data_IF_992549335659
#
_entry.id   IF_992549335659
#
_cell.length_a   1.000
_cell.length_b   1.000
_cell.length_c   1.000
_cell.angle_alpha   90.00
_cell.angle_beta   90.00
_cell.angle_gamma   90.00
#
_symmetry.space_group_name_H-M   'P 1'
#
loop_
_entity.id
_entity.type
_entity.pdbx_description
1 polymer ?
#
# COMPACT_ATOMS: atom_id res chain seq x y z
N UNK A 1 21.32 -4.67 -10.10
CA UNK A 1 20.00 -5.06 -11.16
C UNK A 1 19.77 -6.56 -11.37
N UNK A 2 18.44 -6.78 -11.35
CA UNK A 2 17.93 -8.39 -11.12
C UNK A 2 17.44 -8.61 -12.64
N UNK A 3 17.96 -8.05 -13.95
CA UNK A 3 17.36 -7.94 -14.80
C UNK A 3 18.57 -9.39 -15.70
N UNK A 4 17.49 -10.79 -15.61
CA UNK A 4 18.29 -11.80 -16.12
C UNK A 4 18.11 -11.83 -17.69
N UNK A 5 20.06 -12.37 -17.96
CA UNK A 5 19.79 -12.57 -19.54
C UNK A 5 20.00 -14.00 -19.98
N UNK A 6 19.20 -14.06 -20.69
CA UNK A 6 19.48 -15.89 -20.96
C UNK A 6 19.87 -15.96 -22.66
N UNK A 7 20.07 -17.32 -22.83
CA UNK A 7 20.87 -18.00 -24.11
C UNK A 7 20.18 -18.89 -24.69
N UNK A 8 19.82 -19.07 -25.29
CA UNK A 8 18.97 -20.76 -26.04
C UNK A 8 20.23 -21.55 -26.32
N UNK A 9 20.44 -22.97 -25.33
CA UNK A 9 21.09 -24.18 -26.04
C UNK A 9 20.37 -24.83 -26.79
N UNK A 10 20.78 -26.22 -26.67
CA UNK A 10 20.12 -27.27 -28.29
C UNK A 10 18.86 -27.37 -27.25
N UNK A 11 18.36 -27.02 -26.22
CA UNK A 11 17.35 -27.81 -25.26
C UNK A 11 16.81 -26.39 -24.24
N UNK A 12 17.62 -25.81 -23.67
CA UNK A 12 16.67 -24.91 -22.75
C UNK A 12 17.11 -23.44 -23.00
N UNK A 13 17.19 -22.98 -22.10
CA UNK A 13 17.39 -21.10 -21.72
C UNK A 13 18.58 -21.36 -20.58
N UNK A 14 19.58 -21.10 -20.87
CA UNK A 14 20.60 -21.09 -19.78
C UNK A 14 20.98 -19.14 -19.30
N UNK A 15 21.32 -19.25 -18.42
CA UNK A 15 21.43 -18.26 -17.52
C UNK A 15 22.86 -17.89 -17.43
N UNK A 16 23.06 -16.53 -18.30
CA UNK A 16 24.29 -15.79 -17.95
C UNK A 16 24.51 -15.63 -16.46
N UNK A 17 25.84 -16.17 -16.33
CA UNK A 17 26.61 -15.37 -14.71
C UNK A 17 26.31 -13.43 -14.72
N UNK A 18 26.03 -13.34 -13.53
CA UNK A 18 25.99 -11.86 -13.22
C UNK A 18 26.51 -10.48 -13.47
N UNK A 19 27.75 -10.68 -13.71
CA UNK A 19 29.00 -10.03 -14.55
C UNK A 19 28.34 -9.85 -16.09
N UNK A 20 28.02 -10.57 -16.83
CA UNK A 20 27.79 -10.88 -18.34
C UNK A 20 26.08 -10.41 -18.22
N UNK A 21 25.17 -10.60 -17.36
CA UNK A 21 24.34 -9.67 -17.40
C UNK A 21 24.30 -8.20 -17.34
N UNK A 22 24.95 -7.98 -16.40
CA UNK A 22 25.05 -6.45 -16.18
C UNK A 22 25.66 -5.64 -17.21
N UNK A 23 26.94 -6.26 -18.03
CA UNK A 23 27.33 -5.70 -19.07
C UNK A 23 26.17 -5.54 -20.35
N UNK A 24 25.69 -6.67 -20.77
CA UNK A 24 24.32 -6.77 -21.41
C UNK A 24 23.09 -6.09 -21.33
N UNK A 25 23.28 -5.59 -20.23
CA UNK A 25 21.80 -4.48 -19.70
C UNK A 25 22.69 -3.21 -19.83
N UNK A 26 23.55 -3.10 -19.43
CA UNK A 26 24.22 -1.57 -19.63
C UNK A 26 23.85 -1.18 -21.38
N UNK A 27 24.95 -2.17 -22.25
CA UNK A 27 24.88 -1.90 -23.84
C UNK A 27 23.37 -1.60 -24.54
N UNK A 28 22.36 -2.58 -23.54
CA UNK A 28 21.38 -2.65 -24.07
C UNK A 28 20.83 -1.21 -23.89
N UNK A 29 20.51 -1.01 -22.66
CA UNK A 29 20.03 0.42 -22.42
C UNK A 29 20.83 1.68 -23.10
N UNK A 30 21.91 1.45 -22.75
CA UNK A 30 22.89 2.88 -23.81
C UNK A 30 22.22 2.66 -25.80
N UNK A 31 21.33 1.47 -26.03
CA UNK A 31 21.18 1.53 -27.63
C UNK A 31 22.23 1.33 -28.21
N UNK A 32 23.49 -0.01 -27.88
CA UNK A 32 24.17 -0.09 -28.46
C UNK A 32 23.78 -1.64 -29.53
N UNK A 33 24.20 -1.92 -30.55
CA UNK A 33 24.44 -2.85 -31.83
C UNK A 33 24.49 -4.05 -31.53
N UNK A 34 25.71 -4.02 -30.68
CA UNK A 34 26.35 -5.24 -29.94
C UNK A 34 27.16 -4.87 -29.05
N UNK A 35 27.33 -6.24 -28.01
CA UNK A 35 28.28 -5.91 -27.10
C UNK A 35 29.01 -7.64 -26.95
N UNK A 36 30.38 -7.41 -26.45
CA UNK A 36 30.83 -8.30 -26.19
C UNK A 36 30.33 -9.27 -25.13
N UNK A 37 30.22 -10.29 -25.28
CA UNK A 37 29.69 -11.51 -23.84
C UNK A 37 31.10 -11.84 -22.98
N UNK A 38 32.27 -12.47 -23.72
CA UNK A 38 33.31 -12.89 -23.41
C UNK A 38 34.49 -13.26 -24.60
N UNK A 39 35.69 -13.78 -24.81
CA UNK A 39 36.27 -13.75 -25.07
C UNK A 39 36.20 -14.33 -26.87
N UNK A 40 34.95 -15.15 -26.97
CA UNK A 40 35.12 -15.85 -28.07
C UNK A 40 33.45 -15.61 -29.23
N UNK A 41 32.74 -14.48 -27.93
CA UNK A 41 31.36 -14.56 -27.97
C UNK A 41 30.66 -12.84 -28.01
N UNK A 42 30.18 -12.56 -29.01
CA UNK A 42 29.52 -11.05 -28.63
C UNK A 42 27.67 -11.58 -28.81
N UNK A 43 26.99 -10.67 -28.13
CA UNK A 43 25.00 -10.53 -28.43
C UNK A 43 25.50 -9.41 -29.42
N UNK A 44 24.45 -9.65 -30.52
CA UNK A 44 24.00 -8.35 -31.33
C UNK A 44 22.34 -8.63 -30.77
N UNK A 45 21.87 -6.93 -30.50
CA UNK A 45 20.56 -6.66 -30.38
C UNK A 45 20.06 -6.33 -31.51
N UNK A 46 18.58 -7.08 -32.00
CA UNK A 46 18.13 -6.95 -33.08
C UNK A 46 16.29 -7.07 -32.81
N UNK A 47 15.78 -6.53 -33.84
CA UNK A 47 14.51 -6.96 -33.95
C UNK A 47 13.82 -8.16 -34.01
N UNK A 48 13.06 -8.45 -33.94
CA UNK A 48 12.08 -10.03 -34.32
C UNK A 48 12.21 -10.58 -35.47
N UNK A 49 11.70 -9.18 -36.24
CA UNK A 49 12.44 -9.73 -38.33
C UNK A 49 13.37 -10.04 -38.49
N UNK A 50 14.68 -9.48 -37.95
CA UNK A 50 15.99 -10.28 -37.73
C UNK A 50 16.39 -11.15 -37.42
N UNK A 51 15.58 -11.74 -35.99
CA UNK A 51 15.50 -12.97 -35.66
C UNK A 51 14.79 -14.00 -36.37
N UNK A 52 13.97 -13.34 -36.52
CA UNK A 52 13.20 -14.46 -38.16
C UNK A 52 14.34 -14.83 -39.30
N UNK A 53 14.49 -13.91 -39.92
CA UNK A 53 15.38 -14.17 -40.86
C UNK A 53 16.29 -15.09 -40.72
N UNK A 54 16.93 -15.07 -39.49
CA UNK A 54 18.24 -15.53 -38.46
C UNK A 54 18.14 -17.15 -38.56
N UNK A 55 16.23 -17.40 -38.05
CA UNK A 55 16.08 -19.02 -37.17
C UNK A 55 14.83 -19.82 -38.00
N UNK A 56 14.56 -20.75 -38.33
CA UNK A 56 13.93 -21.11 -39.14
C UNK A 56 12.41 -21.71 -38.23
N UNK A 57 12.88 -21.58 -36.95
CA UNK A 57 11.90 -22.05 -35.84
C UNK A 57 11.94 -20.82 -34.57
N UNK A 58 11.39 -20.37 -34.12
CA UNK A 58 11.51 -19.42 -32.84
C UNK A 58 10.82 -20.58 -31.51
N UNK A 59 11.18 -20.41 -30.62
CA UNK A 59 9.93 -21.05 -29.54
C UNK A 59 8.56 -20.25 -29.32
N UNK A 60 7.53 -21.04 -28.56
CA UNK A 60 6.65 -20.73 -28.68
C UNK A 60 6.24 -19.30 -27.31
N UNK A 61 7.35 -19.14 -26.85
CA UNK A 61 7.24 -17.81 -25.65
C UNK A 61 8.51 -16.93 -26.06
N UNK A 62 8.26 -16.45 -27.14
CA UNK A 62 9.54 -15.58 -28.36
C UNK A 62 9.15 -13.76 -27.45
N UNK A 63 8.18 -13.51 -26.67
CA UNK A 63 8.08 -12.54 -26.25
C UNK A 63 8.97 -11.75 -25.30
N UNK A 64 10.10 -12.26 -25.05
CA UNK A 64 11.48 -11.86 -24.36
C UNK A 64 12.80 -11.74 -25.04
N UNK A 65 12.34 -12.24 -26.53
CA UNK A 65 13.74 -12.06 -27.22
C UNK A 65 13.97 -10.71 -27.83
N UNK A 66 15.52 -10.61 -27.39
CA UNK A 66 16.33 -9.12 -27.67
C UNK A 66 17.19 -9.25 -28.98
N UNK A 67 17.93 -10.33 -28.99
CA UNK A 67 19.27 -10.32 -29.67
C UNK A 67 19.53 -11.80 -29.99
N UNK A 68 20.83 -11.87 -30.51
CA UNK A 68 21.29 -12.70 -31.25
C UNK A 68 22.74 -13.43 -30.87
N UNK A 69 23.29 -14.04 -29.63
CA UNK A 69 24.80 -14.40 -29.35
C UNK A 69 25.42 -15.01 -30.87
N UNK A 70 26.25 -14.47 -30.64
CA UNK A 70 27.16 -15.41 -32.00
C UNK A 70 28.80 -15.56 -31.69
N UNK A 71 29.18 -16.24 -32.30
CA UNK A 71 30.48 -16.82 -32.25
C UNK A 71 31.41 -15.75 -33.08
N UNK A 72 32.60 -15.44 -32.61
CA UNK A 72 33.74 -14.60 -32.98
C UNK A 72 34.93 -15.30 -33.97
N UNK A 73 34.96 -16.53 -34.04
CA UNK A 73 35.51 -17.52 -35.12
C UNK A 73 34.34 -18.02 -35.99
N UNK A 74 33.45 -17.89 -35.81
CA UNK A 74 32.52 -18.45 -36.39
C UNK A 74 30.68 -18.25 -36.51
N UNK A 75 30.47 -16.47 -36.99
CA UNK A 75 29.07 -15.99 -37.05
C UNK A 75 28.12 -16.48 -37.11
N UNK A 76 28.06 -17.48 -37.95
CA UNK A 76 26.63 -18.11 -38.30
C UNK A 76 26.32 -19.42 -37.03
N UNK A 77 27.11 -19.60 -36.20
CA UNK A 77 27.01 -20.38 -34.84
C UNK A 77 26.36 -19.13 -33.95
N UNK A 78 24.71 -19.15 -33.92
CA UNK A 78 24.09 -18.40 -33.83
C UNK A 78 22.86 -19.07 -32.52
N UNK A 79 22.79 -18.38 -31.31
CA UNK A 79 21.85 -18.46 -30.24
C UNK A 79 21.09 -17.68 -30.05
N UNK A 80 19.70 -17.95 -29.54
CA UNK A 80 18.39 -17.19 -29.38
C UNK A 80 18.69 -16.23 -28.12
N UNK A 81 18.84 -15.08 -28.05
CA UNK A 81 18.90 -14.13 -26.51
C UNK A 81 17.55 -13.77 -26.35
N UNK A 82 17.54 -13.74 -24.56
CA UNK A 82 16.33 -13.16 -24.44
C UNK A 82 16.43 -12.25 -22.87
N UNK A 83 16.23 -11.41 -23.16
CA UNK A 83 15.99 -10.74 -21.69
C UNK A 83 15.02 -10.57 -20.53
N UNK A 84 15.22 -11.05 -19.32
CA UNK A 84 13.55 -11.43 -18.95
C UNK A 84 13.67 -10.20 -17.89
N UNK A 85 12.81 -9.63 -17.65
CA UNK A 85 12.33 -8.47 -16.57
C UNK A 85 11.80 -9.51 -15.53
N UNK A 86 11.99 -8.92 -14.55
CA UNK A 86 10.93 -9.88 -13.75
C UNK A 86 10.08 -8.88 -13.30
N UNK A 87 8.93 -9.99 -13.63
CA UNK A 87 7.37 -9.69 -13.22
C UNK A 87 6.45 -9.08 -11.77
N UNK A 88 7.80 -8.21 -11.59
CA UNK A 88 7.22 -7.51 -9.88
C UNK A 88 6.21 -7.27 -9.68
N UNK A 89 5.59 -6.82 -10.75
CA UNK A 89 3.91 -6.35 -9.95
C UNK A 89 3.12 -6.44 -11.08
N UNK A 90 3.09 -7.80 -11.64
CA UNK A 90 2.22 -8.42 -12.86
C UNK A 90 0.43 -8.44 -12.44
N UNK A 91 0.22 -8.23 -10.72
CA UNK A 91 -0.98 -8.54 -10.24
C UNK A 91 -1.05 -7.24 -9.57
N UNK A 92 -0.50 -6.37 -9.30
CA UNK A 92 -0.83 -5.35 -8.61
C UNK A 92 -1.14 -4.38 -9.38
N UNK A 93 -2.52 -3.41 -9.09
CA UNK A 93 -3.10 -2.23 -9.27
C UNK A 93 -2.54 -1.21 -8.56
N UNK A 94 -1.94 -0.26 -9.11
CA UNK A 94 -1.46 0.43 -8.61
C UNK A 94 -1.07 2.23 -8.55
N UNK A 95 -2.01 2.60 -7.65
CA UNK A 95 -1.85 4.11 -7.28
C UNK A 95 -0.82 4.91 -6.86
N UNK A 96 -0.65 6.02 -7.98
CA UNK A 96 0.55 6.94 -7.24
C UNK A 96 0.03 8.17 -6.48
N UNK A 97 0.45 8.06 -5.46
CA UNK A 97 -0.47 9.27 -4.57
C UNK A 97 1.04 10.70 -5.29
N UNK A 98 0.65 11.14 -6.48
CA UNK A 98 1.55 12.28 -6.42
C UNK A 98 2.10 13.70 -5.51
N UNK A 99 0.65 13.82 -5.02
CA UNK A 99 0.73 14.45 -3.91
C UNK A 99 1.36 14.53 -2.83
N UNK A 100 1.88 12.80 -2.19
CA UNK A 100 2.85 12.38 -1.59
C UNK A 100 3.73 11.92 -1.82
N UNK A 101 4.86 12.63 -2.79
CA UNK A 101 5.86 12.12 -3.02
C UNK A 101 6.55 13.33 -3.01
N UNK A 102 7.79 12.74 -2.64
CA UNK A 102 9.32 13.99 -2.19
C UNK A 102 9.49 14.42 -3.67
N UNK A 103 9.75 16.25 -3.49
CA UNK A 103 10.11 17.09 -4.40
C UNK A 103 11.45 16.84 -5.29
N UNK A 104 11.35 16.54 -6.36
CA UNK A 104 12.32 16.06 -7.81
C UNK A 104 11.87 14.75 -8.10
N UNK A 105 11.27 13.42 -7.39
CA UNK A 105 10.87 12.68 -7.88
C UNK A 105 10.14 12.70 -9.30
N UNK A 106 10.93 11.92 -10.01
CA UNK A 106 10.02 11.81 -11.34
C UNK A 106 9.31 11.20 -11.60
N UNK A 107 8.04 11.14 -11.56
CA UNK A 107 6.95 10.30 -11.14
C UNK A 107 6.67 9.26 -12.97
N UNK A 108 7.37 9.93 -13.90
CA UNK A 108 6.93 9.03 -15.33
C UNK A 108 7.77 7.83 -15.30
N UNK A 109 9.06 8.54 -14.58
CA UNK A 109 10.01 7.12 -14.49
C UNK A 109 9.46 5.90 -13.26
N UNK A 110 9.18 6.83 -12.68
CA UNK A 110 8.32 5.31 -12.03
C UNK A 110 7.05 4.42 -12.55
N UNK A 111 6.28 5.14 -13.12
CA UNK A 111 5.24 5.21 -14.05
C UNK A 111 5.67 3.63 -15.23
N UNK A 112 7.24 4.38 -15.58
CA UNK A 112 7.45 3.35 -16.66
C UNK A 112 8.01 1.97 -16.12
N UNK A 113 8.62 2.41 -15.07
CA UNK A 113 9.48 1.24 -14.25
C UNK A 113 8.17 0.36 -14.02
N UNK A 114 6.87 0.99 -13.23
CA UNK A 114 5.96 0.00 -13.29
C UNK A 114 5.43 -0.79 -14.25
N UNK A 115 5.12 -0.18 -15.26
CA UNK A 115 4.61 -1.04 -16.34
C UNK A 115 5.58 -2.23 -16.72
N UNK A 116 7.03 -1.40 -16.87
CA UNK A 116 8.26 -2.27 -17.33
C UNK A 116 7.92 -3.59 -16.74
N UNK A 117 8.07 -3.38 -15.26
CA UNK A 117 7.55 -4.26 -14.24
C UNK A 117 6.50 -5.52 -14.60
N UNK A 118 5.39 -5.14 -15.11
CA UNK A 118 4.15 -5.80 -15.90
C UNK A 118 2.74 -5.47 -14.08
N UNK A 119 2.98 -3.92 -13.65
CA UNK A 119 1.77 -3.49 -13.41
C UNK A 119 0.70 -2.61 -14.01
N UNK A 120 -0.11 -2.40 -12.93
CA UNK A 120 -1.14 -1.96 -13.64
C UNK A 120 -1.48 -0.66 -12.82
N UNK A 121 -1.39 0.54 -13.66
CA UNK A 121 -1.70 1.49 -12.67
C UNK A 121 -3.44 2.44 -12.92
N UNK A 122 -3.43 2.80 -11.81
CA UNK A 122 -5.12 3.04 -11.24
C UNK A 122 -4.98 4.74 -10.81
N UNK A 123 -6.09 5.75 -11.60
CA UNK A 123 -5.76 7.20 -10.97
C UNK A 123 -6.94 7.04 -9.85
N UNK A 124 -7.31 6.01 -9.12
CA UNK A 124 -8.42 5.69 -7.99
C UNK A 124 -7.36 4.93 -6.49
N UNK A 125 -7.28 5.28 -5.72
CA UNK A 125 -7.41 4.69 -4.48
C UNK A 125 -7.54 3.87 -4.54
N UNK A 126 -9.50 3.37 -3.98
CA UNK A 126 -10.29 2.65 -4.00
C UNK A 126 -10.03 1.19 -4.85
N UNK A 127 -9.54 1.30 -5.92
CA UNK A 127 -9.03 0.28 -6.80
C UNK A 127 -7.73 -0.11 -6.71
N UNK A 128 -7.17 0.52 -5.69
CA UNK A 128 -5.36 -0.30 -5.86
C UNK A 128 -5.33 -1.26 -5.01
N UNK A 129 -4.12 -2.18 -5.28
CA UNK A 129 -3.64 -3.45 -4.46
C UNK A 129 -2.49 -2.97 -3.72
N UNK A 130 -1.89 -1.63 -4.48
CA UNK A 130 -0.66 -1.15 -4.25
C UNK A 130 -0.96 0.23 -4.10
N UNK A 131 -0.16 1.23 -2.86
CA UNK A 131 0.14 3.11 -2.86
C UNK A 131 1.01 3.36 -3.19
N UNK A 132 1.81 4.17 -3.77
CA UNK A 132 2.83 4.64 -3.62
C UNK A 132 2.89 6.15 -3.42
N UNK A 133 3.58 6.45 -2.35
CA UNK A 133 3.77 7.42 -1.56
C UNK A 133 5.24 7.34 -0.45
N UNK A 134 5.89 8.71 -0.44
CA UNK A 134 6.41 9.16 0.40
C UNK A 134 6.31 9.39 1.66
N UNK A 135 7.09 9.57 2.71
CA UNK A 135 6.79 10.02 4.03
C UNK A 135 7.01 11.20 4.42
N UNK A 136 6.17 11.92 3.59
CA UNK A 136 6.46 13.53 4.30
C UNK A 136 5.38 13.93 5.03
N UNK A 137 5.03 15.21 4.82
CA UNK A 137 3.77 15.94 5.96
C UNK A 137 3.21 15.95 4.99
N UNK A 138 1.83 15.19 5.33
CA UNK A 138 0.84 14.76 4.46
C UNK A 138 -0.46 16.30 4.88
N UNK A 139 -0.82 16.76 4.22
CA UNK A 139 -2.14 17.92 3.97
C UNK A 139 -3.59 17.18 4.45
N UNK A 140 -4.29 17.42 5.25
CA UNK A 140 -5.56 16.82 5.60
C UNK A 140 -6.21 15.87 4.65
N UNK A 141 -6.31 16.25 3.44
CA UNK A 141 -6.94 15.43 2.57
C UNK A 141 -6.02 14.32 2.27
N UNK A 142 -4.40 14.36 1.81
CA UNK A 142 -3.56 13.27 1.89
C UNK A 142 -3.77 12.64 3.09
N UNK A 143 -3.99 12.47 4.45
CA UNK A 143 -4.31 12.24 5.65
C UNK A 143 -5.48 11.02 5.26
N UNK A 144 -6.40 11.22 4.69
CA UNK A 144 -7.60 10.71 4.88
C UNK A 144 -7.62 9.52 3.85
N UNK A 145 -6.76 10.07 2.86
CA UNK A 145 -6.63 9.14 1.53
C UNK A 145 -5.39 7.61 1.61
N UNK A 146 -4.50 8.46 2.81
CA UNK A 146 -3.73 6.98 3.56
C UNK A 146 -4.47 6.47 4.70
N UNK A 147 -5.20 7.29 5.64
CA UNK A 147 -6.19 6.65 6.28
C UNK A 147 -7.01 5.66 6.02
N UNK A 148 -7.57 5.67 4.72
CA UNK A 148 -8.92 4.84 4.08
C UNK A 148 -7.97 3.56 3.83
N UNK A 149 -6.82 3.73 2.86
CA UNK A 149 -5.76 2.51 2.78
C UNK A 149 -5.53 1.72 3.39
N UNK A 150 -4.91 2.24 4.35
CA UNK A 150 -4.37 0.95 5.42
C UNK A 150 -5.62 0.44 6.56
N UNK A 151 -6.84 1.32 6.66
CA UNK A 151 -8.13 0.60 7.19
C UNK A 151 -8.88 -0.44 6.04
N UNK A 152 -7.79 -0.55 4.62
CA UNK A 152 -8.57 -1.71 3.95
C UNK A 152 -7.51 -2.75 3.61
N UNK A 153 -6.40 -2.94 4.48
CA UNK A 153 -4.82 -3.44 5.12
C UNK A 153 -4.11 -3.60 3.05
N UNK A 154 -4.48 -1.95 2.25
CA UNK A 154 -3.70 -1.63 1.12
C UNK A 154 -2.38 -1.90 1.39
N UNK A 155 -1.17 -1.67 1.08
CA UNK A 155 0.03 -1.98 1.20
C UNK A 155 0.51 -0.68 0.92
N UNK A 156 1.37 0.51 1.24
CA UNK A 156 1.82 1.72 1.28
C UNK A 156 3.51 1.28 0.89
N UNK A 157 3.56 1.63 -0.09
CA UNK A 157 5.67 1.70 -0.69
C UNK A 157 5.71 3.02 -1.33
N UNK A 158 7.37 3.52 -0.91
CA UNK A 158 8.10 4.86 -1.20
C UNK A 158 8.71 4.71 -2.72
N UNK A 159 8.45 5.71 -3.57
CA UNK A 159 8.90 6.02 -4.60
C UNK A 159 10.21 5.04 -4.84
N UNK A 160 11.46 5.52 -3.82
CA UNK A 160 12.60 5.02 -3.69
C UNK A 160 12.33 3.09 -3.83
N UNK A 161 10.95 2.67 -2.51
CA UNK A 161 11.45 1.42 -2.81
C UNK A 161 11.04 0.60 -4.39
N UNK A 162 10.18 1.34 -5.38
CA UNK A 162 9.57 0.89 -6.16
C UNK A 162 10.95 1.13 -7.49
N UNK A 163 12.30 2.04 -7.14
CA UNK A 163 13.31 2.07 -7.07
C UNK A 163 14.17 1.02 -6.86
N UNK A 164 14.16 0.60 -5.78
CA UNK A 164 15.05 -0.88 -5.43
C UNK A 164 14.58 -1.87 -5.64
N UNK A 165 12.90 -1.82 -5.99
CA UNK A 165 12.47 -3.19 -6.88
C UNK A 165 13.08 -3.49 -8.31
N UNK A 166 13.58 -2.45 -9.01
CA UNK A 166 14.82 -2.92 -10.00
C UNK A 166 15.28 -3.86 -9.85
N UNK A 167 16.11 -4.06 -8.30
CA UNK A 167 16.80 -5.37 -8.51
C UNK A 167 16.20 -6.98 -7.78
N UNK A 168 14.60 -6.95 -7.55
CA UNK A 168 14.15 -8.06 -6.76
C UNK A 168 13.07 -8.94 -7.64
N UNK A 169 13.08 -9.73 -7.49
CA UNK A 169 12.43 -10.71 -8.57
C UNK A 169 10.96 -11.25 -7.72
N UNK A 170 10.53 -10.55 -6.85
CA UNK A 170 9.23 -10.98 -6.02
C UNK A 170 9.47 -9.63 -5.22
N UNK A 171 8.03 -9.46 -4.62
CA UNK A 171 7.82 -8.47 -3.78
C UNK A 171 7.13 -9.73 -2.76
N UNK A 172 8.13 -9.48 -0.97
CA UNK A 172 7.71 -10.50 0.09
C UNK A 172 6.87 -9.92 1.20
N UNK A 173 5.96 -10.65 1.45
CA UNK A 173 4.67 -10.40 2.17
C UNK A 173 5.50 -9.62 3.26
N UNK A 174 6.48 -9.94 3.95
CA UNK A 174 7.23 -9.14 4.62
C UNK A 174 7.61 -7.82 4.36
N UNK A 175 7.87 -7.32 3.10
CA UNK A 175 8.80 -6.46 2.86
C UNK A 175 7.09 -5.14 3.13
N UNK A 176 6.47 -5.95 2.26
CA UNK A 176 4.96 -5.04 2.06
C UNK A 176 4.40 -4.69 3.98
N UNK A 177 4.09 -5.53 4.48
CA UNK A 177 4.27 -5.27 6.27
C UNK A 177 4.98 -4.14 6.77
N UNK A 178 6.17 -4.40 6.81
CA UNK A 178 7.27 -4.01 7.32
C UNK A 178 6.94 -2.35 6.92
N UNK A 179 6.78 -2.00 5.74
CA UNK A 179 6.53 -0.43 5.09
C UNK A 179 4.59 -0.21 5.69
N UNK A 180 4.11 -0.83 5.70
CA UNK A 180 2.68 -0.04 6.41
C UNK A 180 2.88 -0.51 8.07
N UNK A 181 3.34 -1.05 8.83
CA UNK A 181 3.59 -0.70 9.84
C UNK A 181 4.27 0.23 10.44
N UNK A 182 4.90 0.60 9.79
CA UNK A 182 5.71 2.37 9.27
C UNK A 182 5.00 3.76 9.23
N UNK A 183 4.11 3.53 8.14
CA UNK A 183 2.77 4.22 7.75
C UNK A 183 2.02 4.68 8.89
N UNK A 184 1.57 3.51 9.69
CA UNK A 184 0.64 3.28 10.63
C UNK A 184 1.30 4.59 12.33
N UNK A 185 2.62 3.70 12.09
CA UNK A 185 3.35 4.49 13.40
C UNK A 185 3.45 6.15 12.82
N UNK A 186 3.71 6.88 11.74
CA UNK A 186 3.55 7.77 11.14
C UNK A 186 2.24 8.41 11.76
N UNK A 187 1.29 8.10 11.43
CA UNK A 187 0.02 8.40 11.32
C UNK A 187 -0.27 8.69 13.55
N UNK A 188 0.08 7.94 13.95
CA UNK A 188 -0.15 7.54 15.72
C UNK A 188 0.89 9.00 16.17
N UNK A 189 2.52 8.70 15.47
CA UNK A 189 3.48 9.79 16.21
C UNK A 189 3.22 11.44 16.22
N UNK A 190 2.83 11.41 15.00
CA UNK A 190 2.01 13.25 15.12
C UNK A 190 0.34 13.62 15.96
N UNK A 191 0.26 12.80 15.88
CA UNK A 191 -1.56 12.92 16.69
C UNK A 191 -0.80 13.36 18.23
N UNK A 192 0.25 12.22 18.51
CA UNK A 192 0.86 12.87 20.33
C UNK A 192 1.82 14.15 20.24
N UNK A 193 2.26 14.69 19.06
CA UNK A 193 2.95 15.60 19.14
C UNK A 193 1.81 17.00 19.07
N UNK A 194 0.87 17.21 17.89
CA UNK A 194 -0.20 18.12 18.21
C UNK A 194 -0.55 17.92 19.67
N UNK A 195 -1.21 16.75 20.48
CA UNK A 195 -1.41 17.24 21.82
C UNK A 195 -0.72 17.31 22.86
N UNK A 196 0.56 17.13 22.69
CA UNK A 196 1.73 17.58 23.37
C UNK A 196 1.87 19.49 23.27
N UNK A 197 1.87 19.74 22.05
CA UNK A 197 1.68 20.92 21.89
C UNK A 197 0.96 21.87 22.02
N UNK A 198 -0.04 21.40 22.40
CA UNK A 198 -1.45 22.36 22.58
C UNK A 198 -1.76 22.04 24.52
N UNK A 199 -0.75 20.97 24.67
CA UNK A 199 -0.83 20.92 26.36
C UNK A 199 0.28 21.46 27.33
N UNK A 200 0.95 22.07 26.52
CA UNK A 200 2.30 23.16 26.46
C UNK A 200 1.69 24.37 26.19
N UNK A 201 0.69 24.46 24.72
CA UNK A 201 0.38 25.83 25.00
C UNK A 201 -0.75 26.13 25.70
N UNK A 202 -1.33 25.48 26.34
CA UNK A 202 -2.48 25.80 27.39
C UNK A 202 -1.65 25.95 29.05
N UNK A 203 -0.47 25.37 28.98
CA UNK A 203 0.16 25.63 30.57
C UNK A 203 0.69 26.80 30.45
N UNK A 204 1.03 27.72 29.36
CA UNK A 204 1.85 28.69 28.82
C UNK A 204 0.64 29.84 29.29
N UNK A 205 -0.90 29.53 29.11
CA UNK A 205 -1.94 30.97 29.26
C UNK A 205 -2.40 30.52 30.79
N UNK A 206 -2.09 29.61 31.47
CA UNK A 206 -2.14 29.92 33.10
C UNK A 206 -1.78 30.58 34.02
N UNK A 207 -1.31 31.64 33.52
CA UNK A 207 -0.63 32.74 34.45
C UNK A 207 -1.79 34.24 34.16
N UNK A 208 -2.96 34.15 35.37
CA UNK A 208 -3.50 35.35 35.79
C UNK A 208 -4.61 35.77 35.54
N UNK A 209 -4.14 36.48 34.48
CA UNK A 209 -4.52 37.94 33.85
C UNK A 209 -5.87 38.23 33.22
N UNK A 210 -5.97 37.43 32.09
CA UNK A 210 -7.06 37.79 31.04
C UNK A 210 -8.29 37.25 31.06
N UNK A 211 -9.00 36.52 32.12
CA UNK A 211 -10.21 36.51 32.61
C UNK A 211 -11.37 37.56 32.30
N UNK A 212 -11.56 37.98 30.49
CA UNK A 212 -12.66 38.41 30.39
C UNK A 212 -12.68 38.94 28.69
N UNK A 213 -13.96 38.03 28.36
CA UNK A 213 -14.10 38.85 26.80
C UNK A 213 -14.25 37.61 25.70
N UNK A 214 -15.18 37.43 25.08
CA UNK A 214 -15.74 37.11 24.05
C UNK A 214 -15.56 35.33 23.60
N UNK A 215 -16.62 35.16 23.48
CA UNK A 215 -17.40 33.77 22.69
C UNK A 215 -16.13 33.78 21.52
N UNK A 216 -15.71 32.49 21.32
CA UNK A 216 -15.50 31.68 20.10
C UNK A 216 -15.42 30.20 20.00
N UNK A 217 -16.41 29.14 19.40
CA UNK A 217 -16.69 27.98 19.67
C UNK A 217 -15.32 27.27 18.79
N UNK A 218 -14.87 26.22 20.32
CA UNK A 218 -13.40 24.98 19.45
C UNK A 218 -14.20 23.95 19.95
N UNK A 219 -14.21 23.67 19.06
CA UNK A 219 -14.71 21.93 19.00
C UNK A 219 -13.60 20.89 19.74
N UNK A 220 -13.51 20.87 21.34
CA UNK A 220 -13.18 19.58 22.11
C UNK A 220 -13.54 18.60 21.69
N UNK A 221 -12.88 17.69 21.71
CA UNK A 221 -13.23 16.13 22.02
C UNK A 221 -13.03 15.82 22.92
N UNK A 222 -14.44 15.90 23.80
CA UNK A 222 -14.05 15.59 25.30
C UNK A 222 -14.86 14.01 25.17
N UNK A 223 -14.69 12.90 26.02
CA UNK A 223 -15.09 11.96 26.01
C UNK A 223 -16.08 11.95 27.19
N UNK A 224 -17.43 12.15 26.97
CA UNK A 224 -18.31 12.81 27.76
C UNK A 224 -18.91 11.47 27.91
N UNK A 225 -18.57 10.28 29.25
CA UNK A 225 -18.90 9.45 29.34
C UNK A 225 -20.42 9.98 30.41
N UNK A 226 -21.55 9.34 29.81
CA UNK A 226 -22.99 9.65 31.03
C UNK A 226 -23.87 8.28 30.95
N UNK A 227 -23.93 8.09 31.97
CA UNK A 227 -24.99 7.25 32.76
C UNK A 227 -26.17 7.18 31.69
N UNK A 228 -26.99 5.87 31.54
CA UNK A 228 -28.35 5.84 30.46
C UNK A 228 -29.12 4.93 31.24
N UNK A 229 -30.49 5.23 31.33
CA UNK A 229 -31.08 4.39 32.16
C UNK A 229 -32.28 3.54 30.96
N UNK A 230 -32.16 2.34 30.68
CA UNK A 230 -33.04 2.11 30.24
C UNK A 230 -34.08 1.04 30.27
N UNK A 231 -35.56 1.49 29.85
CA UNK A 231 -36.67 0.68 30.25
C UNK A 231 -37.68 0.21 29.02
N UNK A 232 -38.40 -0.87 29.26
CA UNK A 232 -39.15 -1.84 28.70
C UNK A 232 -39.93 -1.21 28.69
N UNK A 233 -41.07 0.22 27.83
CA UNK A 233 -41.82 0.30 27.56
C UNK A 233 -43.32 -0.80 27.17
N UNK A 234 -42.89 -1.14 25.81
CA UNK A 234 -44.38 -2.00 25.63
C UNK A 234 -43.20 -3.31 24.45
N UNK A 235 -43.72 -4.10 23.61
CA UNK A 235 -43.34 -5.16 23.06
C UNK A 235 -42.51 -4.60 22.02
N UNK A 236 -42.57 -3.71 21.73
CA UNK A 236 -42.22 -3.09 20.29
C UNK A 236 -41.71 -1.78 20.63
N UNK A 237 -41.26 -1.34 21.93
CA UNK A 237 -40.88 0.13 22.22
C UNK A 237 -39.76 0.08 23.65
N UNK A 238 -38.60 0.36 23.60
CA UNK A 238 -37.94 0.64 24.38
C UNK A 238 -37.19 1.96 24.65
N UNK A 239 -37.55 2.55 25.77
CA UNK A 239 -37.45 4.06 26.69
C UNK A 239 -35.97 4.25 27.06
N UNK A 240 -35.48 4.91 26.81
CA UNK A 240 -34.24 5.42 27.21
C UNK A 240 -33.78 6.94 27.74
N UNK A 241 -33.84 6.61 29.31
CA UNK A 241 -33.45 8.16 29.42
C UNK A 241 -32.15 8.62 29.72
N UNK A 242 -31.91 10.13 29.00
CA UNK A 242 -30.52 10.89 29.18
C UNK A 242 -30.75 12.33 29.34
N UNK A 243 -30.17 12.52 30.49
CA UNK A 243 -30.40 13.55 30.99
C UNK A 243 -32.03 14.38 31.70
N UNK A 244 -32.77 13.27 31.78
CA UNK A 244 -34.40 13.97 32.06
C UNK A 244 -34.99 13.98 30.76
N UNK A 245 -34.39 13.31 29.95
CA UNK A 245 -35.16 13.53 28.24
C UNK A 245 -35.39 11.62 27.69
N UNK A 246 -36.70 11.30 27.68
CA UNK A 246 -36.99 10.23 27.50
C UNK A 246 -37.12 9.58 26.06
N UNK A 247 -36.00 9.23 25.85
CA UNK A 247 -36.38 8.70 23.62
C UNK A 247 -36.95 7.37 23.95
N UNK A 248 -37.99 7.33 23.28
CA UNK A 248 -38.82 6.03 22.36
C UNK A 248 -37.77 5.70 21.29
N UNK A 249 -37.00 4.33 21.20
CA UNK A 249 -36.93 3.36 20.18
C UNK A 249 -37.72 2.50 19.72
N UNK A 250 -38.27 2.54 18.47
CA UNK A 250 -39.12 1.52 18.08
C UNK A 250 -38.26 0.06 17.84
N UNK A 251 -38.75 -1.03 18.51
CA UNK A 251 -38.09 -2.40 18.29
C UNK A 251 -39.16 -3.20 17.36
N UNK A 252 -38.66 -4.09 17.19
CA UNK A 252 -39.41 -5.25 15.93
C UNK A 252 -39.95 -6.06 17.44
N UNK A 253 -40.76 -6.96 16.88
CA UNK A 253 -41.41 -8.06 17.95
C UNK A 253 -40.62 -8.94 17.94
N UNK A 254 -40.19 -9.39 19.09
CA UNK A 254 -39.22 -10.47 19.49
C UNK A 254 -37.81 -10.27 19.33
N UNK A 255 -37.43 -9.06 19.27
CA UNK A 255 -36.10 -8.92 19.26
C UNK A 255 -35.15 -8.46 20.18
N UNK A 256 -36.06 -8.72 21.29
CA UNK A 256 -35.91 -8.28 23.08
C UNK A 256 -34.66 -9.40 23.24
N UNK A 257 -34.01 -10.13 22.51
CA UNK A 257 -33.56 -11.59 23.12
C UNK A 257 -32.31 -10.95 22.63
N UNK A 258 -31.84 -10.25 21.68
CA UNK A 258 -30.66 -9.63 20.61
C UNK A 258 -30.04 -8.43 20.93
N UNK A 259 -30.28 -8.36 22.80
CA UNK A 259 -29.87 -6.71 22.97
C UNK A 259 -28.48 -6.25 22.40
N UNK A 260 -27.97 -7.19 21.91
CA UNK A 260 -26.31 -7.10 21.38
C UNK A 260 -26.57 -6.56 20.24
N UNK A 261 -27.30 -7.11 19.25
CA UNK A 261 -28.16 -5.88 17.66
C UNK A 261 -28.22 -4.78 17.74
N UNK A 262 -29.05 -4.39 18.89
CA UNK A 262 -29.28 -2.77 19.31
C UNK A 262 -27.92 -2.22 19.48
N UNK A 263 -27.15 -2.73 20.48
CA UNK A 263 -25.94 -1.91 20.67
C UNK A 263 -24.99 -1.92 19.56
N UNK A 264 -24.97 -2.80 18.02
CA UNK A 264 -24.44 -2.57 16.92
C UNK A 264 -24.79 -1.26 16.40
N UNK A 265 -26.28 -1.01 16.50
CA UNK A 265 -26.79 0.49 15.87
C UNK A 265 -26.17 1.54 16.32
N UNK A 266 -25.28 1.54 17.50
CA UNK A 266 -25.29 2.84 18.61
C UNK A 266 -23.36 2.98 17.73
N UNK A 267 -23.05 3.84 17.45
CA UNK A 267 -21.72 4.81 17.18
C UNK A 267 -20.77 4.04 17.49
N UNK A 268 -19.54 3.92 17.57
CA UNK A 268 -18.27 3.29 18.12
C UNK A 268 -17.85 4.23 19.01
N UNK A 269 -18.81 5.42 19.20
CA UNK A 269 -17.99 6.41 19.87
C UNK A 269 -18.54 6.22 21.74
N UNK A 270 -19.63 5.42 21.55
CA UNK A 270 -20.25 5.36 22.83
C UNK A 270 -19.89 3.72 23.80
N UNK A 271 -19.34 4.45 24.79
CA UNK A 271 -19.30 3.13 26.01
C UNK A 271 -20.67 3.06 26.95
N UNK A 272 -21.09 1.71 26.61
CA UNK A 272 -22.36 1.24 27.87
C UNK A 272 -21.84 0.70 29.07
N UNK A 273 -22.16 0.63 29.92
CA UNK A 273 -21.88 0.08 31.32
C UNK A 273 -23.22 -0.78 31.65
N UNK A 274 -23.22 -1.65 32.11
CA UNK A 274 -24.61 -2.57 32.53
C UNK A 274 -24.21 -2.92 33.69
N UNK A 275 -25.22 -2.66 34.79
CA UNK A 275 -24.94 -2.66 36.41
C UNK A 275 -24.85 -3.98 36.85
N UNK A 276 -25.82 -5.59 36.15
CA UNK A 276 -26.04 -6.53 36.50
C UNK A 276 -25.72 -7.40 36.00
N UNK A 277 -24.52 -8.36 35.84
CA UNK A 277 -24.76 -10.14 34.95
C UNK A 277 -24.22 -10.05 33.72
N UNK A 278 -23.84 -10.78 33.19
CA UNK A 278 -22.72 -11.35 32.42
C UNK A 278 -23.14 -11.52 31.20
N UNK A 279 -22.84 -10.95 29.76
CA UNK A 279 -22.89 -11.56 28.80
C UNK A 279 -21.86 -12.34 27.98
N UNK A 280 -22.07 -13.39 27.22
CA UNK A 280 -20.67 -14.25 26.37
C UNK A 280 -21.18 -14.39 25.14
N UNK A 281 -20.55 -13.42 24.40
CA UNK A 281 -20.64 -13.79 22.64
C UNK A 281 -19.34 -13.21 22.01
N UNK A 282 -18.75 -14.46 21.46
CA UNK A 282 -17.20 -13.85 20.73
C UNK A 282 -17.98 -14.26 18.86
N UNK A 283 -17.32 -12.86 18.17
CA UNK A 283 -16.43 -12.30 18.37
C UNK A 283 -16.27 -11.05 17.40
N UNK A 284 -15.95 -9.91 17.58
CA UNK A 284 -14.87 -9.70 18.41
C UNK A 284 -14.58 -7.88 18.47
N UNK A 285 -13.88 -7.79 19.84
CA UNK A 285 -13.41 -6.30 20.10
C UNK A 285 -13.64 -5.14 21.44
N UNK A 286 -14.64 -5.61 22.33
CA UNK A 286 -14.75 -5.02 23.07
C UNK A 286 -14.04 -5.50 24.36
N UNK A 287 -13.34 -4.55 25.20
CA UNK A 287 -12.32 -4.72 26.24
C UNK A 287 -13.17 -4.19 27.17
N UNK A 288 -13.30 -5.47 28.63
CA UNK A 288 -14.23 -4.81 29.57
C UNK A 288 -12.92 -5.29 30.41
N UNK A 289 -12.48 -3.76 31.23
CA UNK A 289 -11.84 -3.77 32.66
C UNK A 289 -13.08 -3.84 33.76
N UNK A 290 -12.59 -4.37 34.79
CA UNK A 290 -13.35 -4.98 35.90
C UNK A 290 -12.92 -4.21 37.43
N UNK A 291 -13.79 -3.15 38.62
CA UNK A 291 -13.16 -3.36 39.53
C UNK A 291 -14.53 -3.70 40.02
#
# INVERSE_FOLDING_TARGET
MSTKWQWLNDYDWVDYNTKTCEILENAFLAGNKEIDCDKERYVEFCDLKTIHKNFQSLPTDYKSLVGIQRRKDNPNKRRLVQRLIPSTFENFIIYICEEGLDDGVDVDSIVETIKLRKGKITKKSTNASLVVCDQKKWNDHLKNVIQNVIQHNVPIVSSEFINQCLDKFALVSKDLKTTNDFFKTLLSVKEEKSEKKETEERKRFESVDDLLVDKKKVAMKVNITFDVEVKKKDDNTVSITKNGEEIDVPVAPNEFKDFALLLKTIPDSVNVKLDNGTYVGSTGGVSLQVN
#
